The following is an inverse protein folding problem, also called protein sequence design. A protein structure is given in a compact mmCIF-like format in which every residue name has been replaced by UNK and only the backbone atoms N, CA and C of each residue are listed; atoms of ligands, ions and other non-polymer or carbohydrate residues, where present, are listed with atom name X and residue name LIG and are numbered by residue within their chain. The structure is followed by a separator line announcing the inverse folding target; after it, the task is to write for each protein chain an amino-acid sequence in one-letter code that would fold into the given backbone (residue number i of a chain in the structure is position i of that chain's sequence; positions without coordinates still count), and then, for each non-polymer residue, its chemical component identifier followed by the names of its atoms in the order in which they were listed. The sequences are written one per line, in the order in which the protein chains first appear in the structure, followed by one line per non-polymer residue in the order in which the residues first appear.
data_IF_278143231210
#
_entry.id   IF_278143231210
#
_cell.length_a   1.000
_cell.length_b   1.000
_cell.length_c   1.000
_cell.angle_alpha   90.00
_cell.angle_beta   90.00
_cell.angle_gamma   90.00
#
_symmetry.space_group_name_H-M   'P 1'
#
loop_
_entity.id
_entity.type
_entity.pdbx_description
1 polymer ?
#
# COMPACT_ATOMS: atom_id res chain seq x y z
N UNK A 1 -10.54 19.67 -2.37
CA UNK A 1 -11.56 20.38 -1.11
C UNK A 1 -11.78 19.90 0.50
N UNK A 2 -11.61 21.35 1.04
CA UNK A 2 -10.89 20.42 2.47
C UNK A 2 -12.30 19.56 3.05
N UNK A 3 -11.79 18.74 3.84
CA UNK A 3 -12.82 18.07 5.07
C UNK A 3 -13.72 18.94 5.15
N UNK A 4 -15.35 18.82 5.62
CA UNK A 4 -15.83 19.54 6.08
C UNK A 4 -15.41 20.39 7.54
N UNK A 5 -15.52 21.59 8.06
CA UNK A 5 -14.68 21.97 8.75
C UNK A 5 -15.27 22.53 10.16
N UNK A 6 -16.65 21.40 10.32
CA UNK A 6 -17.57 21.35 11.21
C UNK A 6 -17.06 19.93 12.44
N UNK A 7 -16.35 19.45 11.55
CA UNK A 7 -15.77 17.84 12.23
C UNK A 7 -14.84 17.58 12.26
N UNK A 8 -14.32 18.08 13.59
CA UNK A 8 -12.63 17.97 14.01
C UNK A 8 -12.13 16.87 14.39
N UNK A 9 -12.61 15.58 13.57
CA UNK A 9 -12.36 14.37 13.66
C UNK A 9 -11.50 13.87 12.60
N UNK A 10 -10.29 13.14 12.78
CA UNK A 10 -9.12 12.49 12.22
C UNK A 10 -9.65 11.35 11.58
N UNK A 11 -9.54 11.05 10.45
CA UNK A 11 -10.39 9.98 9.64
C UNK A 11 -9.09 8.98 8.77
N UNK A 12 -8.97 8.23 9.41
CA UNK A 12 -7.91 7.29 8.99
C UNK A 12 -8.60 6.05 8.36
N UNK A 13 -7.85 5.36 7.29
CA UNK A 13 -7.97 4.14 6.47
C UNK A 13 -6.92 3.25 6.63
N UNK A 14 -6.72 2.09 7.08
CA UNK A 14 -5.95 1.07 6.95
C UNK A 14 -6.40 -0.33 6.03
N UNK A 15 -5.82 -0.89 5.55
CA UNK A 15 -5.77 -1.67 4.47
C UNK A 15 -4.83 -2.94 4.59
N UNK A 16 -5.35 -3.91 4.66
CA UNK A 16 -4.59 -5.20 4.95
C UNK A 16 -4.16 -5.57 3.64
N UNK A 17 -2.54 -6.52 3.55
CA UNK A 17 -2.47 -7.10 2.61
C UNK A 17 -3.43 -8.14 2.30
N UNK A 18 -3.06 -9.18 1.40
CA UNK A 18 -3.66 -10.64 0.69
C UNK A 18 -4.63 -10.80 -0.33
N UNK A 19 -3.10 -10.52 -1.52
CA UNK A 19 -3.12 -10.46 -2.62
C UNK A 19 -4.54 -10.40 -3.24
N UNK A 20 -4.96 -11.66 -4.01
CA UNK A 20 -6.23 -11.59 -4.40
C UNK A 20 -7.71 -11.17 -4.23
N UNK A 21 -7.28 -11.72 -2.40
CA UNK A 21 -8.64 -11.06 -1.71
C UNK A 21 -8.57 -10.28 -1.51
N UNK A 22 -7.69 -8.44 -2.09
CA UNK A 22 -8.09 -7.92 -1.93
C UNK A 22 -9.38 -7.46 -2.74
N UNK A 23 -9.79 -8.12 -3.69
CA UNK A 23 -11.77 -8.15 -3.77
C UNK A 23 -12.61 -7.81 -2.52
N UNK A 24 -12.24 -8.70 -1.58
CA UNK A 24 -12.89 -8.73 -0.35
C UNK A 24 -12.75 -7.05 0.20
N UNK A 25 -12.15 -6.63 0.56
CA UNK A 25 -11.32 -5.10 0.86
C UNK A 25 -12.72 -4.60 -0.04
N UNK A 26 -12.32 -4.47 -1.35
CA UNK A 26 -13.31 -3.39 -2.37
C UNK A 26 -14.55 -3.53 -2.20
N UNK A 27 -15.00 -4.87 -2.21
CA UNK A 27 -16.89 -4.67 -1.99
C UNK A 27 -17.28 -3.86 -0.59
N UNK A 28 -16.12 -4.16 0.74
CA UNK A 28 -16.75 -3.55 1.95
C UNK A 28 -15.85 -1.78 2.20
N UNK A 29 -15.05 -1.56 0.99
CA UNK A 29 -15.40 -0.14 0.71
C UNK A 29 -16.32 0.42 -0.30
N UNK A 30 -16.14 -0.22 -1.08
CA UNK A 30 -17.97 -0.01 -1.72
C UNK A 30 -19.02 0.42 -1.21
N UNK A 31 -19.13 -0.37 0.13
CA UNK A 31 -20.30 -0.35 0.62
C UNK A 31 -20.16 0.86 1.46
N UNK A 32 -18.97 1.65 2.11
CA UNK A 32 -18.51 2.02 3.13
C UNK A 32 -18.92 3.84 1.53
N UNK A 33 -18.29 3.41 0.99
CA UNK A 33 -18.18 4.75 0.00
C UNK A 33 -19.79 4.92 -0.17
N UNK A 34 -20.94 4.34 -0.43
CA UNK A 34 -22.13 3.95 -0.61
C UNK A 34 -22.94 4.61 0.21
N UNK A 35 -22.46 4.23 1.79
CA UNK A 35 -23.21 4.97 2.64
C UNK A 35 -22.59 6.27 2.75
N UNK A 36 -21.60 6.64 2.66
CA UNK A 36 -20.63 8.01 2.94
C UNK A 36 -21.89 8.70 1.73
N UNK A 37 -21.93 8.50 0.72
CA UNK A 37 -22.49 9.35 -0.31
C UNK A 37 -23.94 9.48 -0.02
N UNK A 38 -24.86 8.42 0.51
CA UNK A 38 -26.36 8.47 0.82
C UNK A 38 -26.14 9.71 2.52
N UNK A 39 -25.40 9.51 3.07
CA UNK A 39 -25.50 10.61 4.46
C UNK A 39 -25.20 11.66 4.42
N UNK A 40 -24.57 12.16 3.15
CA UNK A 40 -24.07 13.43 2.98
C UNK A 40 -24.39 13.87 2.01
N UNK A 41 -25.72 13.31 1.33
CA UNK A 41 -26.16 13.35 -0.13
C UNK A 41 -25.25 14.04 -1.32
N UNK A 42 -24.29 13.53 -1.38
CA UNK A 42 -22.94 13.56 -2.57
C UNK A 42 -22.69 12.26 -3.30
N UNK A 43 -23.27 12.57 -4.27
CA UNK A 43 -23.42 11.42 -5.33
C UNK A 43 -21.97 10.77 -5.67
N UNK A 44 -21.47 11.87 -5.67
CA UNK A 44 -19.83 12.08 -6.39
C UNK A 44 -18.63 12.15 -5.38
N UNK A 45 -19.29 11.71 -4.01
CA UNK A 45 -17.96 11.33 -3.23
C UNK A 45 -17.16 9.74 -2.91
N UNK A 46 -15.95 10.22 -2.91
CA UNK A 46 -14.86 9.24 -2.82
C UNK A 46 -14.03 9.45 -1.53
N UNK A 47 -13.57 8.29 -1.26
CA UNK A 47 -13.13 7.97 0.23
C UNK A 47 -11.71 9.26 0.44
N UNK A 48 -11.30 9.36 -0.01
CA UNK A 48 -9.98 10.19 -0.53
C UNK A 48 -10.71 11.66 0.13
N UNK A 49 -12.85 11.94 -0.44
CA UNK A 49 -12.80 13.18 0.16
C UNK A 49 -13.34 13.08 2.37
N UNK A 50 -13.14 11.78 2.32
CA UNK A 50 -14.05 11.02 3.95
C UNK A 50 -12.82 10.92 4.56
N UNK A 51 -11.66 10.08 3.83
CA UNK A 51 -10.62 10.01 5.06
C UNK A 51 -9.31 11.22 4.50
N UNK A 52 -8.54 11.57 5.78
CA UNK A 52 -7.33 12.42 5.82
C UNK A 52 -6.46 11.82 5.65
N UNK A 53 -6.40 10.31 5.96
CA UNK A 53 -5.00 9.29 5.59
C UNK A 53 -5.44 8.32 5.31
N UNK A 54 -4.96 7.61 4.14
CA UNK A 54 -4.97 6.46 3.73
C UNK A 54 -4.22 5.96 3.87
N UNK A 55 -3.76 4.35 4.03
CA UNK A 55 -2.56 3.65 4.04
C UNK A 55 -2.81 2.26 3.73
N UNK A 56 -1.94 1.29 3.19
CA UNK A 56 -2.17 0.17 2.96
C UNK A 56 -0.55 -0.75 2.86
N UNK A 57 -0.49 -2.23 2.39
CA UNK A 57 0.61 -3.21 2.33
C UNK A 57 -0.51 -4.17 1.76
N UNK A 58 1.06 -3.97 0.44
CA UNK A 58 0.68 -5.06 -0.75
C UNK A 58 -0.36 -4.87 -1.53
N UNK A 59 -1.35 -5.44 -1.33
CA UNK A 59 -2.75 -5.49 -2.32
C UNK A 59 -2.96 -4.16 -1.83
N UNK A 60 -3.73 -3.69 -0.42
CA UNK A 60 -3.57 -2.79 0.31
C UNK A 60 -2.81 -1.69 0.00
N UNK A 61 -1.72 -2.03 -0.10
CA UNK A 61 -1.29 -0.19 -0.85
C UNK A 61 -1.92 -0.12 -2.66
N UNK A 62 -2.07 -0.57 -3.12
CA UNK A 62 -2.31 -0.85 -4.86
C UNK A 62 -3.85 0.27 -4.61
N UNK A 63 -4.38 -0.66 -3.78
CA UNK A 63 -5.80 0.35 -2.96
C UNK A 63 -5.64 1.47 -2.68
N UNK A 64 -4.75 1.62 -1.93
CA UNK A 64 -4.78 2.89 -0.78
C UNK A 64 -4.10 3.95 -1.93
N UNK A 65 -3.14 3.49 -2.94
CA UNK A 65 -2.55 4.66 -4.23
C UNK A 65 -3.72 4.59 -5.27
N UNK A 66 -4.87 3.82 -5.23
CA UNK A 66 -5.90 4.51 -6.21
C UNK A 66 -6.42 5.24 -5.57
N UNK A 67 -7.02 4.94 -4.10
CA UNK A 67 -8.06 5.79 -3.32
C UNK A 67 -7.47 7.31 -3.45
N UNK A 68 -6.16 7.51 -2.61
CA UNK A 68 -5.10 8.57 -2.43
C UNK A 68 -5.27 9.25 -3.49
N UNK A 69 -5.38 9.07 -5.01
CA UNK A 69 -5.52 9.88 -5.91
C UNK A 69 -6.59 10.17 -6.22
N UNK A 70 -8.24 9.69 -6.00
CA UNK A 70 -9.40 10.11 -5.69
C UNK A 70 -9.86 9.30 -6.56
N UNK A 71 -9.72 8.05 -6.96
CA UNK A 71 -10.45 7.17 -7.80
C UNK A 71 -11.40 6.71 -6.44
N UNK A 72 -12.81 6.29 -7.68
CA UNK A 72 -14.02 5.77 -6.87
C UNK A 72 -13.45 4.76 -6.69
N UNK A 73 -14.43 3.57 -5.95
CA UNK A 73 -14.33 2.34 -5.76
C UNK A 73 -14.64 1.51 -6.93
N UNK A 74 -15.43 2.05 -7.25
CA UNK A 74 -15.96 1.49 -8.59
C UNK A 74 -15.27 1.11 -9.64
N UNK A 75 -14.32 2.29 -10.17
CA UNK A 75 -13.44 2.82 -10.87
C UNK A 75 -12.41 1.43 -10.69
N UNK A 76 -12.16 1.51 -9.07
CA UNK A 76 -10.49 0.23 -8.40
C UNK A 76 -11.18 -1.19 -8.76
N UNK A 77 -12.56 -1.43 -8.50
CA UNK A 77 -13.43 -2.87 -8.80
C UNK A 77 -13.01 -3.24 -10.61
N UNK A 78 -13.32 -2.03 -11.36
CA UNK A 78 -12.93 -2.71 -12.78
C UNK A 78 -12.03 -2.63 -12.92
N UNK A 79 -10.37 -1.54 -12.51
CA UNK A 79 -9.38 -1.61 -12.74
C UNK A 79 -8.80 -3.01 -12.23
N UNK A 80 -9.21 -4.07 -10.91
CA UNK A 80 -8.74 -4.90 -10.33
C UNK A 80 -9.03 -6.05 -11.04
N UNK A 81 -10.49 -5.54 -11.51
CA UNK A 81 -11.15 -7.51 -12.28
C UNK A 81 -10.12 -7.35 -13.81
N UNK A 82 -9.85 -6.54 -14.58
CA UNK A 82 -9.02 -6.17 -15.70
C UNK A 82 -7.83 -6.55 -15.47
N UNK A 83 -6.82 -6.09 -14.21
CA UNK A 83 -5.45 -6.36 -14.34
C UNK A 83 -5.28 -7.72 -13.14
N UNK A 84 -5.89 -8.08 -12.65
CA UNK A 84 -5.64 -9.65 -11.47
C UNK A 84 -5.64 -10.56 -12.41
N UNK A 85 -6.28 -11.06 -13.90
CA UNK A 85 -6.38 -12.17 -14.61
C UNK A 85 -4.38 -12.11 -15.67
N UNK A 86 -4.22 -10.84 -15.50
CA UNK A 86 -2.65 -10.77 -16.20
C UNK A 86 -1.53 -10.86 -15.39
N UNK A 87 -1.76 -10.47 -13.77
CA UNK A 87 -0.92 -10.00 -13.03
C UNK A 87 -0.78 -11.55 -11.82
N UNK A 88 -1.76 -12.25 -12.31
CA UNK A 88 -1.94 -13.45 -11.17
C UNK A 88 -1.75 -14.55 -12.77
N UNK A 89 -1.24 -14.43 -13.73
CA UNK A 89 -1.06 -15.67 -14.53
C UNK A 89 0.40 -16.05 -14.03
N UNK A 90 -0.03 -17.46 -13.91
CA UNK A 90 1.97 -17.90 -13.80
C UNK A 90 2.69 -18.33 -14.94
N UNK A 91 4.18 -18.08 -14.36
CA UNK A 91 4.94 -18.49 -15.28
C UNK A 91 4.88 -19.69 -15.56
N UNK A 92 5.36 -19.86 -16.64
CA UNK A 92 5.28 -21.67 -16.91
C UNK A 92 7.14 -22.01 -17.06
N UNK A 93 7.10 -23.44 -16.64
CA UNK A 93 8.64 -23.60 -17.32
C UNK A 93 9.27 -23.61 -15.74
N UNK A 94 11.04 -23.78 -16.05
CA UNK A 94 11.79 -23.54 -15.02
C UNK A 94 11.63 -22.63 -14.28
N UNK A 95 11.63 -21.36 -14.67
CA UNK A 95 11.94 -20.25 -14.21
C UNK A 95 10.42 -20.02 -12.64
N UNK A 96 9.73 -21.02 -12.63
CA UNK A 96 8.91 -21.01 -11.91
C UNK A 96 9.55 -21.38 -10.41
N UNK A 97 11.10 -21.80 -10.33
CA UNK A 97 11.72 -21.90 -9.08
C UNK A 97 11.86 -21.08 -8.53
N UNK A 98 11.96 -19.37 -9.03
CA UNK A 98 12.58 -18.11 -8.72
C UNK A 98 11.40 -17.98 -8.10
N UNK A 99 10.16 -17.39 -8.92
CA UNK A 99 9.03 -16.83 -8.92
C UNK A 99 7.90 -17.03 -9.67
N UNK A 100 6.40 -17.13 -8.88
CA UNK A 100 5.60 -17.32 -9.60
C UNK A 100 4.65 -16.54 -10.25
N UNK A 101 5.47 -15.37 -10.57
CA UNK A 101 4.63 -14.29 -11.35
C UNK A 101 5.33 -13.65 -11.95
N UNK A 102 5.33 -12.87 -13.23
CA UNK A 102 6.31 -11.99 -13.47
C UNK A 102 5.45 -10.81 -13.13
N UNK A 103 6.95 -10.11 -13.27
CA UNK A 103 6.69 -8.44 -12.63
C UNK A 103 5.86 -7.54 -13.96
N UNK A 104 6.53 -7.72 -14.98
CA UNK A 104 6.27 -6.88 -15.92
C UNK A 104 4.37 -6.23 -16.15
N UNK A 105 3.82 -7.38 -16.11
CA UNK A 105 2.27 -6.91 -16.04
C UNK A 105 1.78 -5.81 -15.12
N UNK A 106 2.09 -6.10 -13.90
CA UNK A 106 1.92 -5.49 -12.83
C UNK A 106 2.94 -4.02 -12.69
N UNK A 107 3.82 -3.84 -12.87
CA UNK A 107 4.79 -2.74 -13.34
C UNK A 107 4.12 -1.90 -14.38
N UNK A 108 3.80 -2.34 -15.70
CA UNK A 108 3.29 -1.95 -16.82
C UNK A 108 1.73 -0.78 -16.71
N UNK A 109 0.79 -1.65 -15.34
CA UNK A 109 -0.45 -1.50 -15.14
C UNK A 109 -0.39 -0.29 -14.02
N UNK A 110 0.38 -0.38 -13.43
CA UNK A 110 0.72 0.94 -12.22
C UNK A 110 1.11 1.93 -12.84
N UNK A 111 2.24 1.94 -13.77
CA UNK A 111 2.72 3.54 -14.51
C UNK A 111 1.71 3.81 -15.81
N UNK A 112 1.00 2.84 -16.07
CA UNK A 112 -0.59 3.74 -16.92
C UNK A 112 -1.17 4.33 -16.15
N UNK A 113 -1.56 4.25 -14.53
CA UNK A 113 -2.23 4.30 -13.31
C UNK A 113 -1.91 5.62 -13.00
N UNK A 114 -0.74 5.49 -12.34
CA UNK A 114 0.22 6.65 -11.82
C UNK A 114 1.14 7.73 -12.50
N UNK A 115 0.61 8.32 -13.31
CA UNK A 115 0.58 9.52 -14.74
C UNK A 115 0.02 10.38 -13.94
N UNK A 116 0.64 11.76 -13.70
CA UNK A 116 0.18 13.29 -13.23
C UNK A 116 -1.10 13.73 -14.42
N UNK A 117 -1.83 14.44 -13.60
CA UNK A 117 -3.19 14.55 -14.05
C UNK A 117 -2.78 15.77 -15.48
N UNK A 118 -4.16 15.78 -16.14
CA UNK A 118 -3.35 16.49 -17.20
C UNK A 118 -3.01 16.25 -18.73
N UNK A 119 -3.62 14.82 -18.69
CA UNK A 119 -2.40 14.01 -19.74
C UNK A 119 -1.17 14.12 -20.41
N UNK A 120 -0.75 14.22 -18.86
CA UNK A 120 0.82 14.37 -18.77
C UNK A 120 1.68 13.24 -19.01
N UNK A 121 2.95 12.77 -19.59
CA UNK A 121 3.13 11.39 -19.74
C UNK A 121 4.06 11.10 -18.28
N UNK A 122 4.55 12.08 -17.25
CA UNK A 122 5.14 12.40 -16.41
C UNK A 122 4.54 11.44 -15.00
N UNK A 123 5.35 10.41 -14.54
CA UNK A 123 5.12 9.84 -13.64
C UNK A 123 4.74 10.24 -12.19
N UNK A 124 3.65 9.88 -11.44
CA UNK A 124 3.62 10.55 -9.99
C UNK A 124 5.01 9.71 -9.10
N UNK A 125 4.70 10.77 -7.96
CA UNK A 125 6.16 10.63 -6.97
C UNK A 125 5.30 10.54 -6.08
N UNK A 126 5.78 10.38 -4.76
CA UNK A 126 5.14 10.02 -3.61
C UNK A 126 4.86 11.66 -2.98
N UNK A 127 5.69 12.60 -3.17
CA UNK A 127 5.30 13.83 -3.20
C UNK A 127 4.29 14.51 -4.15
N UNK A 128 3.65 13.96 -4.93
CA UNK A 128 2.54 14.38 -6.04
C UNK A 128 1.76 14.67 -5.37
N UNK A 129 1.17 15.96 -5.83
CA UNK A 129 0.30 16.92 -5.96
C UNK A 129 -1.36 16.77 -6.01
N UNK A 130 -0.98 15.72 -6.71
CA UNK A 130 -2.63 15.21 -7.31
C UNK A 130 -3.34 14.22 -6.00
N UNK A 131 -2.47 13.89 -5.31
CA UNK A 131 -2.94 12.55 -4.30
C UNK A 131 -3.82 13.63 -3.38
N UNK A 132 -4.40 13.28 -3.03
CA UNK A 132 -5.94 14.29 -2.26
C UNK A 132 -5.84 13.82 -0.53
N UNK A 133 -4.76 13.11 -0.65
CA UNK A 133 -5.20 12.40 0.99
C UNK A 133 -4.20 12.16 1.55
N UNK A 134 -3.14 12.25 2.74
CA UNK A 134 -2.19 11.55 3.54
C UNK A 134 -2.12 10.44 2.57
N UNK A 135 -1.39 9.16 2.01
CA UNK A 135 -0.92 8.40 2.09
C UNK A 135 0.48 7.27 2.71
N UNK A 136 -0.13 6.27 2.74
CA UNK A 136 1.33 4.95 3.87
C UNK A 136 1.14 4.60 2.67
N UNK A 137 2.42 3.97 2.40
CA UNK A 137 2.92 2.50 1.62
C UNK A 137 3.82 1.85 2.88
N UNK A 138 3.70 0.57 3.24
CA UNK A 138 4.21 -0.14 4.17
C UNK A 138 5.41 -1.04 2.97
N UNK A 139 6.43 -1.27 2.95
CA UNK A 139 7.57 -2.09 2.60
C UNK A 139 8.66 -2.20 3.10
N UNK A 140 8.88 -3.47 2.81
CA UNK A 140 10.65 -4.15 3.54
C UNK A 140 11.55 -3.57 3.11
N UNK A 141 12.78 -3.23 3.56
CA UNK A 141 14.13 -3.19 3.23
C UNK A 141 14.76 -4.57 3.37
N UNK A 142 15.15 -5.43 2.05
CA UNK A 142 15.43 -6.63 1.58
C UNK A 142 16.72 -6.68 2.66
N UNK A 143 17.81 -5.84 1.80
CA UNK A 143 19.23 -5.99 3.20
C UNK A 143 19.02 -5.45 4.43
N UNK A 144 18.24 -4.49 5.49
CA UNK A 144 18.36 -4.51 6.85
C UNK A 144 16.79 -5.14 7.27
N UNK A 145 16.49 -6.02 6.46
CA UNK A 145 14.88 -6.57 7.00
C UNK A 145 14.52 -5.34 8.21
N UNK A 146 14.39 -4.38 8.48
CA UNK A 146 12.99 -3.16 8.68
C UNK A 146 12.40 -2.93 7.69
N UNK A 147 11.23 -2.86 8.38
CA UNK A 147 9.90 -2.03 8.10
C UNK A 147 9.53 -0.67 7.87
N UNK A 148 9.69 -0.45 6.59
CA UNK A 148 9.94 1.47 6.07
C UNK A 148 8.38 1.21 5.51
N UNK A 149 7.69 2.21 6.47
CA UNK A 149 5.99 2.80 6.19
C UNK A 149 6.26 4.24 6.10
N UNK A 150 6.45 4.35 4.48
CA UNK A 150 6.72 5.24 3.67
C UNK A 150 5.18 6.45 3.22
N UNK A 151 5.44 7.26 3.72
CA UNK A 151 4.32 8.47 3.56
C UNK A 151 4.61 9.67 2.59
N UNK A 152 3.81 10.37 2.62
CA UNK A 152 3.91 11.68 1.72
C UNK A 152 3.86 12.97 2.57
N UNK A 153 3.63 12.69 3.60
CA UNK A 153 3.12 13.68 4.79
C UNK A 153 4.77 14.59 4.28
N UNK A 154 4.78 16.08 3.99
CA UNK A 154 6.38 17.00 4.02
C UNK A 154 7.07 16.83 5.20
N UNK A 155 6.29 16.61 6.90
CA UNK A 155 6.98 16.84 7.60
C UNK A 155 7.65 15.75 7.66
N UNK A 156 7.13 14.38 7.49
CA UNK A 156 8.08 13.62 8.22
C UNK A 156 9.73 13.51 7.87
N UNK A 157 10.56 12.97 8.81
CA UNK A 157 12.21 13.13 9.04
C UNK A 157 12.37 12.53 7.91
N UNK A 158 12.31 11.88 6.99
CA UNK A 158 13.04 11.44 5.86
C UNK A 158 12.44 11.60 4.55
N UNK A 159 11.38 12.80 4.77
CA UNK A 159 10.63 14.32 3.56
C UNK A 159 11.36 15.38 3.23
N UNK A 160 11.91 15.51 4.40
CA UNK A 160 12.59 16.71 4.14
C UNK A 160 13.81 16.13 3.43
N UNK A 161 14.54 17.37 2.60
CA UNK A 161 15.51 16.92 2.01
C UNK A 161 16.92 17.47 3.08
N UNK A 162 18.13 16.51 2.58
CA UNK A 162 18.97 16.45 3.33
C UNK A 162 20.17 16.48 2.62
N UNK A 163 21.83 16.88 2.55
CA UNK A 163 22.63 16.87 2.16
C UNK A 163 23.51 15.56 1.29
N UNK A 164 22.97 14.13 2.29
CA UNK A 164 23.33 13.30 1.78
C UNK A 164 22.29 12.51 1.48
N UNK A 165 20.67 12.31 1.31
CA UNK A 165 19.94 11.61 0.90
C UNK A 165 19.12 12.37 0.71
N UNK A 166 18.12 11.49 -0.94
CA UNK A 166 17.67 12.35 -1.40
C UNK A 166 15.96 12.47 -0.60
N UNK A 167 15.03 13.17 -0.86
CA UNK A 167 13.81 13.18 -0.29
C UNK A 167 12.94 11.81 -0.80
N UNK A 168 12.44 11.40 0.06
CA UNK A 168 11.09 9.90 -0.14
C UNK A 168 10.40 10.37 -0.71
N UNK A 169 9.85 12.01 -0.49
CA UNK A 169 8.77 12.63 -1.64
C UNK A 169 8.74 12.23 -3.24
N UNK A 170 10.45 12.33 -3.40
CA UNK A 170 11.34 12.08 -4.90
C UNK A 170 10.57 10.56 -5.56
N UNK A 171 10.63 9.94 -4.60
CA UNK A 171 10.20 8.02 -4.84
C UNK A 171 9.27 8.18 -6.36
N UNK A 172 9.41 7.39 -7.17
CA UNK A 172 8.07 6.95 -8.29
C UNK A 172 6.63 6.06 -7.46
N UNK A 173 6.12 6.76 -7.38
CA UNK A 173 4.49 6.38 -6.52
C UNK A 173 4.26 4.83 -7.33
N UNK A 174 4.01 4.58 -8.74
CA UNK A 174 4.40 3.16 -8.65
C UNK A 174 5.58 1.98 -8.14
N UNK A 175 6.49 2.64 -8.30
CA UNK A 175 7.35 1.96 -8.04
C UNK A 175 7.45 1.16 -6.32
N UNK A 176 6.85 2.40 -5.72
CA UNK A 176 6.70 1.93 -3.88
C UNK A 176 5.59 1.56 -3.71
N UNK A 177 4.43 1.43 -4.99
CA UNK A 177 3.39 0.37 -4.71
C UNK A 177 3.63 -0.87 -5.10
N UNK A 178 4.54 -1.03 -6.47
CA UNK A 178 5.17 -2.34 -6.37
C UNK A 178 6.14 -3.26 -5.43
N UNK A 179 6.92 -2.18 -5.29
CA UNK A 179 7.83 -2.82 -3.74
C UNK A 179 6.71 -3.23 -2.42
N UNK A 180 5.95 -2.67 -2.45
CA UNK A 180 4.87 -2.89 -0.91
C UNK A 180 4.04 -4.01 -1.50
N UNK A 181 3.81 -4.50 -3.20
CA UNK A 181 3.57 -5.87 -3.21
C UNK A 181 4.38 -6.84 -4.05
N UNK A 182 5.70 -6.75 -3.57
CA UNK A 182 6.50 -7.95 -4.15
C UNK A 182 7.00 -8.71 -2.85
N UNK A 183 5.64 -9.89 -3.11
CA UNK A 183 6.13 -10.57 -1.96
C UNK A 183 6.80 -11.76 -2.32
N UNK A 184 7.73 -12.59 -1.16
CA UNK A 184 8.85 -13.00 -1.76
C UNK A 184 8.18 -14.46 -2.32
N UNK A 185 8.95 -15.31 -3.22
CA UNK A 185 8.23 -16.38 -3.74
C UNK A 185 7.29 -16.62 -4.98
N UNK A 186 6.61 -15.18 -5.10
CA UNK A 186 5.71 -14.79 -6.30
C UNK A 186 6.34 -13.55 -7.03
N UNK A 187 6.79 -12.73 -6.52
CA UNK A 187 7.50 -11.64 -7.29
C UNK A 187 8.44 -11.62 -7.20
N UNK A 188 9.38 -11.12 -8.37
CA UNK A 188 11.26 -10.57 -7.60
C UNK A 188 10.61 -9.21 -6.60
N UNK A 189 11.68 -9.14 -5.53
CA UNK A 189 11.87 -7.89 -5.16
C UNK A 189 12.37 -6.64 -5.95
N UNK A 190 11.77 -5.56 -5.47
CA UNK A 190 11.88 -4.16 -6.38
C UNK A 190 13.38 -3.31 -6.04
N UNK A 191 14.17 -3.56 -7.10
CA UNK A 191 15.58 -2.01 -6.64
C UNK A 191 14.85 -0.74 -6.93
N UNK A 192 14.87 0.49 -6.13
CA UNK A 192 14.84 1.35 -6.92
C UNK A 192 15.93 2.39 -6.13
N UNK A 193 17.08 2.89 -7.36
CA UNK A 193 18.22 3.60 -7.53
C UNK A 193 17.14 5.13 -7.17
N UNK A 194 18.38 5.61 -6.21
CA UNK A 194 17.68 6.80 -5.86
C UNK A 194 18.88 8.04 -5.62
N UNK A 195 18.64 8.98 -7.07
CA UNK A 195 20.15 9.85 -6.75
C UNK A 195 20.24 11.06 -5.91
N UNK A 196 21.33 10.72 -5.76
CA UNK A 196 22.20 11.61 -4.42
C UNK A 196 22.31 12.90 -5.30
N UNK A 197 22.57 13.83 -4.96
CA UNK A 197 23.23 15.36 -4.79
C UNK A 197 24.54 15.57 -5.44
N UNK A 198 25.27 14.48 -5.09
CA UNK A 198 27.11 13.89 -5.00
C UNK A 198 27.22 13.44 -6.30
N UNK A 199 26.02 13.13 -7.18
CA UNK A 199 25.96 12.74 -8.42
C UNK A 199 26.54 11.19 -8.56
N UNK A 200 26.30 10.77 -7.34
CA UNK A 200 25.68 9.11 -7.17
C UNK A 200 24.65 8.74 -6.93
N UNK A 201 24.62 7.20 -6.74
CA UNK A 201 22.85 6.76 -6.65
C UNK A 201 23.15 6.06 -5.27
N UNK A 202 21.99 5.34 -4.51
CA UNK A 202 21.76 4.69 -3.29
C UNK A 202 20.57 3.50 -3.72
N UNK A 203 20.80 2.64 -4.08
CA UNK A 203 20.10 1.42 -4.19
C UNK A 203 19.54 0.66 -2.96
N UNK A 204 18.16 0.43 -2.87
CA UNK A 204 17.50 0.34 -2.09
C UNK A 204 16.76 -1.07 -2.68
N UNK A 205 16.59 -2.65 -2.07
CA UNK A 205 16.37 -3.96 -2.11
C UNK A 205 14.83 -3.60 -1.39
N UNK A 206 13.72 -3.34 -2.26
CA UNK A 206 12.21 -3.79 -1.30
C UNK A 206 11.90 -5.20 -1.25
N UNK A 207 11.38 -5.49 -0.57
CA UNK A 207 10.51 -7.08 -0.42
C UNK A 207 8.72 -6.53 -0.03
N UNK A 208 7.76 -6.97 -0.27
CA UNK A 208 6.27 -7.17 0.11
C UNK A 208 6.60 -6.35 1.70
N UNK A 209 5.75 -5.51 2.29
CA UNK A 209 5.84 -5.11 3.33
C UNK A 209 4.65 -6.02 4.66
N UNK A 210 4.20 -7.02 4.06
CA UNK A 210 3.06 -7.84 4.57
C UNK A 210 4.38 -9.20 5.35
N UNK A 211 5.43 -9.09 4.84
CA UNK A 211 6.45 -10.25 5.29
C UNK A 211 7.27 -9.12 6.15
N UNK A 212 6.42 -8.06 7.19
CA UNK A 212 6.94 -7.41 8.64
C UNK A 212 5.42 -7.60 9.39
N UNK A 213 5.87 -6.52 10.70
CA UNK A 213 4.86 -6.85 11.36
C UNK A 213 3.62 -5.85 11.05
N UNK A 214 3.57 -5.37 9.81
CA UNK A 214 2.98 -4.04 9.50
C UNK A 214 1.98 -4.64 7.77
N UNK A 215 1.67 -6.13 8.07
CA UNK A 215 0.62 -6.67 7.44
C UNK A 215 -0.71 -5.89 6.90
N UNK A 216 -1.28 -5.51 8.67
CA UNK A 216 -2.33 -4.69 8.80
C UNK A 216 -1.21 -2.80 8.98
N UNK A 217 -1.22 -2.28 8.10
CA UNK A 217 -0.61 -1.10 8.73
C UNK A 217 -1.41 -0.24 9.97
N UNK A 218 -2.50 -0.34 10.45
CA UNK A 218 -3.43 0.48 11.07
C UNK A 218 -2.52 1.20 12.50
N UNK A 219 -1.75 -0.10 13.14
CA UNK A 219 -0.56 0.82 13.89
C UNK A 219 0.41 1.53 13.44
N UNK A 220 0.89 1.50 12.79
CA UNK A 220 2.04 2.01 12.21
C UNK A 220 1.04 3.37 11.13
N UNK A 221 0.20 3.34 11.12
CA UNK A 221 -0.57 4.67 10.88
C UNK A 221 -0.88 5.69 11.85
N UNK A 222 -1.68 4.50 12.99
CA UNK A 222 -1.49 5.78 14.36
C UNK A 222 -0.58 6.22 14.97
N UNK A 223 1.12 5.67 15.05
CA UNK A 223 2.33 6.30 15.14
C UNK A 223 2.39 7.69 14.39
N UNK A 224 2.43 7.30 13.18
CA UNK A 224 2.53 8.33 11.88
C UNK A 224 1.51 9.55 12.42
N UNK A 225 0.30 9.13 12.65
CA UNK A 225 -0.59 10.33 12.66
C UNK A 225 -0.53 11.23 13.95
N UNK A 226 0.12 10.25 14.98
CA UNK A 226 -0.11 10.71 16.60
C UNK A 226 1.47 11.41 17.51
N UNK A 227 2.18 10.59 16.95
CA UNK A 227 3.88 11.18 17.52
C UNK A 227 4.46 11.81 16.95
N UNK A 228 4.94 13.06 17.61
CA UNK A 228 5.79 14.13 17.33
C UNK A 228 6.60 14.06 15.95
N UNK A 229 7.42 12.66 16.24
CA UNK A 229 8.25 12.16 15.43
C UNK A 229 8.45 12.50 13.87
N UNK A 230 6.63 11.97 13.46
CA UNK A 230 6.34 12.19 12.54
C UNK A 230 5.72 13.41 12.33
N UNK A 231 5.38 14.55 12.24
CA UNK A 231 5.40 15.65 12.12
C UNK A 231 3.75 15.76 11.67
N UNK A 232 2.62 14.86 11.84
CA UNK A 232 1.32 14.81 11.93
C UNK A 232 0.52 15.55 13.05
N UNK A 233 0.81 15.25 14.15
CA UNK A 233 0.37 15.59 14.93
C UNK A 233 -0.87 15.71 15.55
N UNK A 234 -1.73 14.66 14.95
CA UNK A 234 -3.28 14.44 14.48
C UNK A 234 -3.86 14.10 16.18
N UNK A 235 -4.64 15.00 16.64
CA UNK A 235 -5.51 14.96 17.82
C UNK A 235 -5.94 12.97 18.16
N UNK A 236 -6.02 12.11 19.23
CA UNK A 236 -6.25 11.19 19.45
C UNK A 236 -7.13 11.21 20.02
N UNK A 237 -8.41 10.29 20.41
CA UNK A 237 -9.81 10.01 21.28
C UNK A 237 -10.79 9.83 20.64
N UNK A 238 -11.82 9.37 21.57
CA UNK A 238 -13.19 8.96 21.30
C UNK A 238 -13.36 9.66 20.40
N UNK A 239 -13.66 11.28 20.44
CA UNK A 239 -14.50 12.60 19.52
C UNK A 239 -13.19 13.02 18.56
N UNK A 240 -12.24 12.33 18.47
CA UNK A 240 -11.27 13.25 17.66
C UNK A 240 -9.97 12.24 16.46
N UNK A 241 -10.14 11.10 16.69
CA UNK A 241 -9.77 10.48 15.94
C UNK A 241 -10.64 9.09 15.29
N UNK A 242 -11.13 8.97 14.33
CA UNK A 242 -11.50 7.80 13.76
C UNK A 242 -10.82 6.70 12.77
N UNK A 243 -10.30 5.40 13.27
CA UNK A 243 -9.09 4.52 12.34
C UNK A 243 -10.11 3.27 12.07
N UNK A 244 -10.35 3.37 10.56
CA UNK A 244 -10.90 2.04 10.14
C UNK A 244 -10.31 1.08 9.74
N UNK A 245 -10.21 0.29 9.53
CA UNK A 245 -9.04 -0.60 9.15
C UNK A 245 -10.16 -1.52 8.65
N UNK A 246 -9.38 -2.07 7.57
CA UNK A 246 -10.45 -2.85 6.25
C UNK A 246 -9.16 -4.29 6.13
N UNK A 247 -9.54 -5.76 6.59
CA UNK A 247 -8.93 -6.76 5.94
C UNK A 247 -9.60 -7.10 4.62
N UNK A 248 -8.43 -8.65 4.47
CA UNK A 248 -8.64 -9.36 3.11
C UNK A 248 -9.54 -10.42 3.62
N UNK A 249 -10.10 -10.73 4.59
CA UNK A 249 -10.41 -11.90 5.34
C UNK A 249 -9.02 -13.11 5.49
N UNK A 250 -9.18 -14.13 6.11
CA UNK A 250 -8.96 -15.52 6.99
C UNK A 250 -9.49 -16.63 6.67
N UNK A 251 -8.57 -17.50 6.11
CA UNK A 251 -9.46 -18.56 6.28
C UNK A 251 -8.56 -19.45 7.02
N UNK A 252 -9.11 -20.27 8.58
CA UNK A 252 -7.98 -20.46 9.34
C UNK A 252 -7.60 -21.87 8.80
N UNK A 253 -6.36 -22.35 8.70
CA UNK A 253 -5.54 -23.45 8.34
C UNK A 253 -6.40 -24.61 9.00
N UNK A 254 -7.10 -25.33 8.51
CA UNK A 254 -7.61 -26.75 8.78
C UNK A 254 -6.18 -27.61 8.52
N UNK A 255 -5.24 -27.64 9.68
CA UNK A 255 -4.19 -28.49 9.89
C UNK A 255 -4.66 -29.54 11.08
N UNK A 256 -4.42 -31.00 10.80
CA UNK A 256 -4.53 -32.22 11.73
C UNK A 256 -2.99 -32.04 12.64
N UNK A 257 -3.51 -32.73 14.04
CA UNK A 257 -2.52 -32.43 14.88
C UNK A 257 -1.45 -33.49 13.92
N UNK A 258 0.17 -32.96 14.34
CA UNK A 258 1.50 -33.65 13.77
C UNK A 258 1.61 -33.29 12.49
N UNK A 259 0.82 -32.58 11.87
CA UNK A 259 1.29 -32.31 9.84
C UNK A 259 2.60 -31.17 10.03
N UNK A 260 3.15 -30.45 10.86
CA UNK A 260 4.08 -29.74 10.93
C UNK A 260 5.25 -30.58 11.34
N UNK A 261 5.20 -31.98 12.04
CA UNK A 261 6.35 -32.42 12.55
C UNK A 261 7.28 -32.81 11.09
N UNK A 262 6.89 -32.76 10.45
CA UNK A 262 7.30 -33.86 9.12
C UNK A 262 7.62 -32.62 8.05
N UNK A 263 7.78 -31.25 8.74
CA UNK A 263 7.56 -30.30 7.11
C UNK A 263 9.23 -29.80 7.48
N UNK A 264 10.17 -30.09 6.27
CA UNK A 264 11.38 -29.15 6.09
C UNK A 264 11.40 -27.71 5.95
N UNK A 265 12.59 -27.38 6.43
CA UNK A 265 12.68 -25.41 6.66
C UNK A 265 12.10 -25.00 5.75
N UNK A 266 12.25 -25.91 4.38
CA UNK A 266 11.97 -24.58 3.31
C UNK A 266 10.00 -24.72 3.21
N UNK A 267 9.40 -26.00 3.27
CA UNK A 267 8.07 -26.35 3.22
C UNK A 267 7.22 -25.42 4.51
N UNK A 268 8.15 -25.39 5.30
CA UNK A 268 7.38 -25.23 7.10
C UNK A 268 7.85 -22.59 6.29
N UNK A 269 8.58 -22.65 6.05
CA UNK A 269 8.90 -21.37 5.43
C UNK A 269 7.42 -20.68 4.38
N UNK A 270 7.43 -21.86 3.11
CA UNK A 270 6.42 -21.37 2.06
C UNK A 270 5.22 -21.50 2.79
N UNK A 271 4.58 -22.01 3.73
CA UNK A 271 3.38 -22.18 4.08
C UNK A 271 3.33 -21.09 5.08
N UNK A 272 4.16 -20.52 5.78
CA UNK A 272 3.94 -19.62 6.52
C UNK A 272 3.25 -18.79 6.20
N UNK A 273 4.72 -18.43 4.89
CA UNK A 273 4.26 -16.93 3.65
C UNK A 273 2.63 -17.41 3.26
N UNK A 274 2.29 -18.32 2.69
CA UNK A 274 1.06 -18.15 2.15
C UNK A 274 0.00 -18.37 3.03
N UNK A 275 0.00 -18.67 4.33
CA UNK A 275 -0.92 -17.90 5.60
C UNK A 275 -0.84 -16.35 5.69
N UNK A 276 0.17 -16.13 5.76
CA UNK A 276 -0.26 -14.38 6.28
C UNK A 276 -0.33 -14.03 4.92
N UNK A 277 -0.17 -14.50 3.31
CA UNK A 277 -0.91 -13.40 2.36
C UNK A 277 -2.23 -14.50 1.92
#
# INVERSE_FOLDING_TARGET
MSPDPTVSCNRLLSLDGGGIRGILTLEILARIEGVLRERYARPNLVLADYFNFIGGTSTGAIVAGFLARGASVEEIQVQYLEMAPRIFDPIRGWETIRHKFPSEPLEKELKRIFRESGGSEELMTLGSESLRTFLMLVVRNGSTGSAWPLTNNPNATYNQEREDMPSNLDLPLWQLIRASAAAPTFFPSEMIEVPKRDGGTVDFEFIDGGVSPYLNPALAMFFHATLPEYGLEMASGEDKMLLVSVGTGDVPPLHKPGQFANINRIGGALRTLKQVM
#
